data_IF_148927528703
#
_entry.id   IF_148927528703
#
_cell.length_a   1.000
_cell.length_b   1.000
_cell.length_c   1.000
_cell.angle_alpha   90.00
_cell.angle_beta   90.00
_cell.angle_gamma   90.00
#
_symmetry.space_group_name_H-M   'P 1'
#
loop_
_entity.id
_entity.type
_entity.pdbx_description
1 polymer ?
#
# COMPACT_ATOMS: atom_id res chain seq x y z
N UNK A 1 -1.84 -36.32 6.31
CA UNK A 1 -0.87 -36.78 5.77
C UNK A 1 0.53 -35.56 6.80
N UNK A 2 1.24 -36.40 7.88
CA UNK A 2 1.92 -35.45 8.94
C UNK A 2 3.29 -35.22 8.07
N UNK A 3 3.49 -33.84 7.51
CA UNK A 3 4.50 -33.32 6.49
C UNK A 3 6.17 -33.72 7.22
N UNK A 4 7.09 -34.24 6.57
CA UNK A 4 7.81 -34.51 7.74
C UNK A 4 8.59 -32.83 7.80
N UNK A 5 9.23 -32.45 8.05
CA UNK A 5 9.94 -31.47 8.18
C UNK A 5 11.06 -31.74 7.45
N UNK A 6 11.98 -30.76 6.87
CA UNK A 6 12.67 -30.96 5.92
C UNK A 6 13.93 -31.18 6.95
N UNK A 7 14.93 -31.49 6.47
CA UNK A 7 16.26 -32.43 7.31
C UNK A 7 17.28 -31.42 7.00
N UNK A 8 18.02 -31.40 7.46
CA UNK A 8 19.20 -30.12 7.49
C UNK A 8 19.82 -29.83 5.88
N UNK A 9 20.06 -30.92 5.77
CA UNK A 9 20.44 -31.20 4.36
C UNK A 9 19.62 -30.48 2.90
N UNK A 10 18.16 -30.96 3.45
CA UNK A 10 17.20 -30.26 2.46
C UNK A 10 17.12 -28.81 2.90
N UNK A 11 16.93 -28.37 3.71
CA UNK A 11 17.12 -26.73 4.39
C UNK A 11 18.21 -26.22 3.21
N UNK A 12 19.18 -26.42 3.69
CA UNK A 12 20.86 -26.10 2.74
C UNK A 12 20.81 -26.17 1.06
N UNK A 13 19.60 -27.41 0.34
CA UNK A 13 19.53 -27.19 -0.89
C UNK A 13 18.39 -25.89 -1.11
N UNK A 14 17.44 -25.69 -0.17
CA UNK A 14 16.65 -24.64 -0.33
C UNK A 14 16.87 -23.25 -0.28
N UNK A 15 18.01 -23.21 0.79
CA UNK A 15 19.15 -21.87 0.95
C UNK A 15 19.84 -21.62 -0.17
N UNK A 16 20.70 -22.82 -0.64
CA UNK A 16 21.19 -22.64 -1.83
C UNK A 16 20.53 -22.36 -3.33
N UNK A 17 19.75 -22.47 -3.62
CA UNK A 17 18.32 -22.90 -4.24
C UNK A 17 17.88 -21.24 -4.34
N UNK A 18 17.85 -20.70 -2.86
CA UNK A 18 17.11 -19.63 -3.10
C UNK A 18 18.68 -18.23 -3.30
N UNK A 19 19.68 -18.37 -3.04
CA UNK A 19 20.68 -17.70 -3.14
C UNK A 19 21.56 -17.72 -4.33
N UNK A 20 21.46 -18.91 -5.34
CA UNK A 20 21.38 -19.31 -6.85
C UNK A 20 20.30 -17.70 -7.26
N UNK A 21 19.27 -17.34 -6.93
CA UNK A 21 18.30 -16.60 -7.82
C UNK A 21 18.66 -15.10 -7.06
N UNK A 22 19.54 -14.98 -6.19
CA UNK A 22 19.40 -13.37 -6.12
C UNK A 22 18.89 -12.29 -5.48
N UNK A 23 18.14 -12.61 -4.47
CA UNK A 23 17.16 -11.88 -4.25
C UNK A 23 17.04 -10.57 -3.97
N UNK A 24 16.40 -9.49 -3.59
CA UNK A 24 16.71 -8.37 -3.52
C UNK A 24 16.42 -8.34 -2.15
N UNK A 25 16.53 -7.21 -1.26
CA UNK A 25 15.95 -7.14 0.27
C UNK A 25 14.28 -6.98 0.21
N UNK A 26 14.13 -6.37 -1.22
CA UNK A 26 12.58 -6.05 -1.27
C UNK A 26 11.73 -7.60 -1.38
N UNK A 27 12.65 -8.25 -2.10
CA UNK A 27 11.88 -9.60 -2.45
C UNK A 27 11.80 -10.40 -1.36
N UNK A 28 12.96 -10.27 -0.30
CA UNK A 28 13.10 -11.05 0.89
C UNK A 28 11.60 -10.58 1.84
N UNK A 29 11.55 -9.14 1.97
CA UNK A 29 10.54 -8.41 2.80
C UNK A 29 9.67 -9.55 2.69
N UNK A 30 8.53 -9.19 1.02
CA UNK A 30 7.91 -9.77 0.66
C UNK A 30 7.39 -11.05 1.11
N UNK A 31 8.65 -12.10 0.92
CA UNK A 31 8.17 -13.43 1.39
C UNK A 31 8.07 -13.65 2.69
N UNK A 32 8.56 -12.95 4.01
CA UNK A 32 8.05 -12.75 5.00
C UNK A 32 6.59 -12.53 5.50
N UNK A 33 6.41 -11.42 4.43
CA UNK A 33 5.07 -10.74 4.49
C UNK A 33 3.80 -11.87 3.66
N UNK A 34 4.29 -12.56 2.85
CA UNK A 34 3.17 -13.43 2.20
C UNK A 34 3.54 -15.05 2.37
N UNK A 35 4.66 -15.62 2.89
CA UNK A 35 4.52 -17.26 3.15
C UNK A 35 4.56 -16.96 4.64
N UNK A 36 5.47 -16.02 5.10
CA UNK A 36 4.89 -16.18 6.70
C UNK A 36 4.20 -15.45 7.92
N UNK A 37 2.97 -14.39 6.71
CA UNK A 37 2.44 -13.73 7.43
C UNK A 37 3.06 -12.97 8.95
N UNK A 38 4.01 -12.20 8.47
CA UNK A 38 5.22 -11.88 10.26
C UNK A 38 6.01 -10.44 9.34
N UNK A 39 6.03 -9.53 10.11
CA UNK A 39 6.79 -8.45 9.99
C UNK A 39 8.32 -9.06 9.40
N UNK A 40 8.77 -8.13 8.90
CA UNK A 40 10.83 -9.21 8.03
C UNK A 40 11.77 -8.49 9.51
N UNK A 41 11.13 -7.72 10.28
CA UNK A 41 11.74 -7.76 11.37
C UNK A 41 11.71 -8.56 12.64
N UNK A 42 10.56 -9.75 12.57
CA UNK A 42 10.45 -10.42 13.67
C UNK A 42 10.77 -11.52 13.09
N UNK A 43 11.36 -11.88 11.77
CA UNK A 43 11.70 -12.82 11.34
C UNK A 43 13.44 -12.86 11.10
N UNK A 44 14.30 -11.93 10.57
CA UNK A 44 15.66 -11.66 10.65
C UNK A 44 15.84 -10.26 10.92
N UNK A 45 17.07 -9.73 11.73
CA UNK A 45 17.32 -8.49 12.33
C UNK A 45 17.20 -7.04 11.31
N UNK A 46 17.31 -6.45 11.53
CA UNK A 46 17.49 -4.91 10.32
C UNK A 46 18.95 -5.13 9.61
N UNK A 47 19.60 -5.53 10.38
CA UNK A 47 21.06 -5.43 9.77
C UNK A 47 21.82 -6.59 9.25
N UNK A 48 20.96 -8.02 8.99
CA UNK A 48 21.36 -8.67 8.42
C UNK A 48 21.76 -9.14 6.95
N UNK A 49 22.64 -9.78 6.83
CA UNK A 49 22.98 -10.36 5.21
C UNK A 49 21.87 -10.96 4.70
N UNK A 50 21.79 -10.58 3.34
CA UNK A 50 20.97 -11.76 2.21
C UNK A 50 21.29 -12.54 3.08
N UNK A 51 22.05 -13.55 3.02
CA UNK A 51 22.35 -15.01 3.27
C UNK A 51 21.73 -15.48 4.95
N UNK A 52 21.95 -13.93 5.89
CA UNK A 52 21.37 -14.65 7.23
C UNK A 52 19.95 -14.48 7.09
N UNK A 53 19.39 -13.24 6.57
CA UNK A 53 17.90 -13.43 5.86
C UNK A 53 17.16 -14.58 4.74
N UNK A 54 17.83 -15.19 3.86
CA UNK A 54 17.42 -16.80 3.34
C UNK A 54 17.49 -17.32 4.68
N UNK A 55 18.56 -17.84 5.96
CA UNK A 55 18.43 -18.61 6.70
C UNK A 55 17.40 -18.52 6.96
N UNK A 56 17.16 -17.42 8.13
CA UNK A 56 16.28 -17.09 8.98
C UNK A 56 14.66 -17.58 8.08
N UNK A 57 14.48 -16.70 7.23
CA UNK A 57 13.59 -17.06 6.48
C UNK A 57 13.27 -18.87 6.17
N UNK A 58 13.98 -19.58 5.70
CA UNK A 58 14.00 -20.90 5.59
C UNK A 58 13.82 -21.63 6.89
N UNK A 59 14.12 -21.23 8.29
CA UNK A 59 14.05 -21.85 9.15
C UNK A 59 12.72 -21.65 10.22
N UNK A 60 12.63 -20.10 9.53
CA UNK A 60 10.79 -19.61 9.78
C UNK A 60 9.48 -20.55 9.11
N UNK A 61 9.74 -20.82 7.92
CA UNK A 61 8.94 -21.38 7.07
C UNK A 61 9.06 -23.16 7.44
N UNK A 62 9.95 -23.31 8.00
CA UNK A 62 10.10 -24.95 8.49
C UNK A 62 9.21 -24.74 9.33
N UNK A 63 9.53 -23.81 10.59
CA UNK A 63 8.37 -23.91 12.07
C UNK A 63 7.20 -23.73 12.23
N UNK A 64 6.94 -23.20 10.51
CA UNK A 64 5.30 -23.14 9.97
C UNK A 64 4.94 -23.79 9.16
N UNK A 65 5.66 -24.56 8.55
CA UNK A 65 5.28 -26.26 7.69
C UNK A 65 4.75 -25.35 6.66
N UNK A 66 5.26 -24.12 5.91
CA UNK A 66 5.12 -23.35 4.40
C UNK A 66 6.46 -23.56 3.95
N UNK A 67 7.25 -24.36 3.98
CA UNK A 67 8.38 -24.63 2.99
C UNK A 67 8.02 -24.89 1.43
N UNK A 68 8.07 -25.44 1.03
CA UNK A 68 7.18 -25.63 -0.04
C UNK A 68 6.47 -24.23 -0.65
N UNK A 69 5.70 -23.65 0.08
CA UNK A 69 5.31 -22.22 -0.42
C UNK A 69 6.02 -20.78 -0.57
N UNK A 70 7.37 -21.52 0.43
CA UNK A 70 8.69 -20.12 0.30
C UNK A 70 9.20 -20.23 -1.00
N UNK A 71 9.54 -21.48 -1.36
CA UNK A 71 9.98 -21.64 -2.57
C UNK A 71 9.28 -21.22 -3.85
N UNK A 72 8.53 -21.72 -4.48
CA UNK A 72 7.27 -20.98 -5.11
C UNK A 72 7.05 -19.68 -4.73
N UNK A 73 7.18 -18.69 -4.16
CA UNK A 73 6.71 -17.47 -3.82
C UNK A 73 7.88 -16.68 -4.67
N UNK A 74 9.33 -17.00 -3.78
CA UNK A 74 10.82 -16.73 -4.55
C UNK A 74 10.28 -16.56 -6.10
N UNK A 75 10.38 -18.03 -6.64
CA UNK A 75 10.50 -18.36 -7.98
C UNK A 75 9.46 -17.18 -9.04
N UNK A 76 8.23 -16.83 -8.38
CA UNK A 76 6.99 -15.73 -8.27
C UNK A 76 7.58 -14.83 -8.61
N UNK A 77 8.13 -14.20 -7.41
CA UNK A 77 8.56 -12.98 -7.88
C UNK A 77 9.10 -12.33 -8.22
N UNK A 78 10.96 -13.68 -8.45
CA UNK A 78 11.99 -13.46 -9.60
C UNK A 78 11.76 -13.08 -11.12
N UNK A 79 10.52 -14.30 -11.09
CA UNK A 79 9.83 -14.39 -12.94
C UNK A 79 9.14 -12.88 -13.51
N UNK A 80 8.42 -12.25 -12.39
CA UNK A 80 8.14 -11.06 -12.55
C UNK A 80 8.98 -9.84 -12.58
N UNK A 81 10.34 -10.22 -11.76
CA UNK A 81 11.40 -8.95 -12.02
C UNK A 81 12.03 -9.22 -13.51
N UNK A 82 12.46 -10.68 -13.92
CA UNK A 82 12.99 -10.84 -15.10
C UNK A 82 11.92 -10.28 -16.31
N UNK A 83 10.93 -10.71 -16.15
CA UNK A 83 9.51 -10.39 -17.14
C UNK A 83 9.52 -8.61 -17.44
N UNK A 84 9.89 -7.89 -15.90
CA UNK A 84 10.29 -6.48 -16.05
C UNK A 84 11.50 -5.59 -17.06
N UNK A 85 12.10 -6.71 -17.19
CA UNK A 85 13.27 -6.16 -17.75
C UNK A 85 13.41 -5.09 -19.40
N UNK A 86 13.32 -3.80 -19.08
CA UNK A 86 13.14 -3.16 -20.27
C UNK A 86 13.05 -3.68 -21.72
N UNK A 87 11.21 -3.02 -21.41
CA UNK A 87 10.70 -2.18 -22.58
C UNK A 87 9.90 -1.12 -22.10
N UNK A 88 9.59 0.01 -22.25
CA UNK A 88 8.84 0.50 -21.49
C UNK A 88 7.05 -0.09 -21.70
N UNK A 89 6.64 -0.77 -20.75
CA UNK A 89 5.27 -1.24 -21.43
C UNK A 89 4.22 0.11 -20.74
N UNK A 90 3.45 0.27 -21.84
CA UNK A 90 2.52 0.86 -21.83
C UNK A 90 1.63 0.52 -20.23
N UNK A 91 1.65 1.27 -19.38
CA UNK A 91 1.64 1.18 -17.74
C UNK A 91 -0.13 0.38 -17.67
N UNK A 92 -0.14 -0.70 -17.88
CA UNK A 92 -0.12 -2.38 -17.71
C UNK A 92 -2.05 -1.91 -17.24
N UNK A 93 -2.79 -2.44 -18.29
CA UNK A 93 -4.47 -2.24 -18.53
C UNK A 93 -4.58 -2.91 -17.25
N UNK A 94 -4.00 -4.02 -16.71
CA UNK A 94 -4.40 -4.88 -15.30
C UNK A 94 -4.20 -3.93 -14.43
N UNK A 95 -3.09 -3.52 -14.26
CA UNK A 95 -2.87 -2.27 -12.83
C UNK A 95 -4.23 -1.26 -13.10
N UNK A 96 -4.01 -1.28 -13.94
CA UNK A 96 -5.75 0.07 -13.79
C UNK A 96 -7.10 -0.44 -13.71
N UNK A 97 -6.97 -1.33 -13.93
CA UNK A 97 -8.35 -2.32 -13.49
C UNK A 97 -8.15 -3.10 -11.86
N UNK A 98 -6.84 -3.33 -11.28
CA UNK A 98 -7.14 -3.46 -9.97
C UNK A 98 -7.41 -2.21 -9.56
N UNK A 99 -6.79 -1.16 -10.02
CA UNK A 99 -6.76 0.28 -9.13
C UNK A 99 -8.21 0.55 -9.43
N UNK A 100 -9.09 0.40 -10.67
CA UNK A 100 -10.54 0.53 -10.96
C UNK A 100 -11.57 -0.29 -9.91
N UNK A 101 -10.96 -1.47 -9.61
CA UNK A 101 -11.86 -2.31 -8.86
C UNK A 101 -11.56 -2.22 -7.45
N UNK A 102 -10.43 -1.67 -7.11
CA UNK A 102 -10.35 -1.35 -5.62
C UNK A 102 -11.26 0.28 -5.14
N UNK A 103 -11.01 1.27 -6.50
CA UNK A 103 -11.77 2.70 -6.25
C UNK A 103 -13.05 2.03 -6.26
N UNK A 104 -13.63 1.34 -7.20
CA UNK A 104 -15.31 0.94 -7.11
C UNK A 104 -15.78 0.44 -5.87
N UNK A 105 -14.98 -0.33 -5.21
CA UNK A 105 -15.00 -1.44 -4.21
C UNK A 105 -15.06 -0.28 -2.97
N UNK A 106 -13.80 0.85 -2.59
CA UNK A 106 -14.29 1.82 -1.89
C UNK A 106 -15.44 2.66 -1.76
N UNK A 107 -15.35 3.02 -3.28
CA UNK A 107 -16.20 3.93 -3.29
C UNK A 107 -18.05 3.81 -3.12
N UNK A 108 -18.18 1.89 -3.12
CA UNK A 108 -19.40 1.69 -2.78
C UNK A 108 -19.46 1.54 -1.51
N UNK A 109 -18.56 1.01 -0.59
CA UNK A 109 -18.18 0.63 0.62
C UNK A 109 -18.59 2.12 1.50
N UNK A 110 -18.47 2.87 0.82
CA UNK A 110 -18.26 4.63 1.47
C UNK A 110 -20.13 5.70 0.89
N UNK A 111 -20.33 4.92 0.07
CA UNK A 111 -22.41 5.26 -0.71
C UNK A 111 -22.63 5.03 0.25
N UNK A 112 -22.92 4.34 1.57
CA UNK A 112 -23.81 3.99 2.68
C UNK A 112 -23.68 5.45 3.44
N UNK A 113 -22.89 6.02 3.29
CA UNK A 113 -22.22 7.29 4.08
C UNK A 113 -23.15 8.67 3.82
N UNK A 114 -24.33 9.39 4.75
CA UNK A 114 -25.15 10.34 4.16
C UNK A 114 -24.18 11.58 3.52
N UNK A 115 -24.57 11.79 2.50
CA UNK A 115 -24.12 12.93 1.58
C UNK A 115 -24.89 14.10 2.23
N UNK A 116 -25.56 14.33 3.20
CA UNK A 116 -26.22 15.68 3.68
C UNK A 116 -25.01 15.97 4.48
N UNK A 117 -24.58 15.14 5.76
CA UNK A 117 -23.35 15.49 6.49
C UNK A 117 -22.40 15.74 5.74
N UNK A 118 -22.19 15.16 4.55
CA UNK A 118 -20.65 15.18 3.71
C UNK A 118 -20.60 17.05 3.26
N UNK A 119 -22.21 17.41 2.72
CA UNK A 119 -21.91 18.76 2.06
C UNK A 119 -21.87 19.58 2.87
N UNK A 120 -22.40 19.68 4.62
CA UNK A 120 -21.67 20.27 5.80
C UNK A 120 -20.27 20.48 5.78
N UNK A 121 -19.58 19.35 5.86
CA UNK A 121 -17.93 19.77 5.50
C UNK A 121 -17.41 20.01 4.57
N UNK A 122 -17.89 20.62 3.24
CA UNK A 122 -17.81 21.06 2.30
C UNK A 122 -18.05 22.45 1.67
N UNK A 123 -18.81 22.69 2.72
CA UNK A 123 -19.72 24.23 2.45
C UNK A 123 -18.21 25.59 2.63
N UNK A 124 -17.41 25.01 3.92
CA UNK A 124 -16.53 25.81 3.68
C UNK A 124 -14.94 25.85 3.54
N UNK A 125 -14.83 24.67 2.41
CA UNK A 125 -13.30 24.65 2.05
C UNK A 125 -14.09 25.54 0.83
N UNK A 126 -12.64 26.65 0.82
CA UNK A 126 -12.40 27.85 -0.10
C UNK A 126 -11.57 26.85 -0.83
N UNK A 127 -12.43 26.47 -2.06
CA UNK A 127 -11.44 25.99 -3.82
C UNK A 127 -10.82 27.14 -4.39
N UNK A 128 -9.67 27.95 -3.04
CA UNK A 128 -9.09 28.68 -3.78
C UNK A 128 -7.70 29.00 -3.58
N UNK A 129 -7.28 27.95 -2.21
CA UNK A 129 -6.13 27.55 -1.80
C UNK A 129 -5.26 27.60 -2.91
N UNK A 130 -4.52 28.13 -3.24
CA UNK A 130 -3.39 27.96 -4.50
C UNK A 130 -2.14 28.20 -3.62
N UNK A 131 -1.67 27.45 -2.90
CA UNK A 131 -0.61 26.93 -1.88
C UNK A 131 0.04 25.99 -2.98
N UNK A 132 0.98 25.65 -3.25
CA UNK A 132 2.14 24.79 -3.85
C UNK A 132 1.69 23.47 -3.37
N UNK A 133 1.56 22.23 -3.95
CA UNK A 133 1.43 21.25 -3.54
C UNK A 133 2.89 20.76 -2.32
N UNK A 134 3.76 21.28 -2.44
CA UNK A 134 5.20 20.99 -1.99
C UNK A 134 5.15 22.09 -0.26
N UNK A 135 4.80 23.20 -0.83
CA UNK A 135 4.67 24.28 0.54
C UNK A 135 3.50 23.81 1.36
N UNK A 136 2.27 22.88 0.65
CA UNK A 136 1.49 22.61 1.58
C UNK A 136 1.60 21.37 2.55
N UNK A 137 2.57 20.68 1.98
CA UNK A 137 3.17 18.90 2.45
C UNK A 137 3.92 19.21 3.75
N UNK A 138 4.62 20.72 3.53
CA UNK A 138 5.76 21.13 5.13
C UNK A 138 5.00 21.77 5.59
N UNK A 139 4.16 22.87 5.34
CA UNK A 139 3.71 24.16 6.33
C UNK A 139 2.49 23.85 6.91
N UNK A 140 1.66 23.14 6.06
CA UNK A 140 -0.06 23.08 6.48
C UNK A 140 -0.22 21.61 6.85
N UNK A 141 0.07 20.36 5.69
CA UNK A 141 -0.33 19.37 6.57
C UNK A 141 0.97 18.60 7.58
N UNK A 142 2.30 19.43 7.53
CA UNK A 142 3.10 18.85 8.89
C UNK A 142 3.59 17.63 8.55
N UNK A 143 3.66 17.01 7.60
CA UNK A 143 3.72 15.29 7.49
C UNK A 143 5.53 15.56 8.15
N UNK A 144 6.10 14.06 8.00
CA UNK A 144 7.35 13.60 8.54
C UNK A 144 7.76 14.21 6.96
N UNK A 145 9.45 13.91 7.14
CA UNK A 145 10.14 13.92 5.53
C UNK A 145 9.94 13.05 4.79
N UNK A 146 10.04 11.74 5.32
CA UNK A 146 9.68 10.09 4.76
C UNK A 146 8.14 10.37 3.81
N UNK A 147 7.11 10.78 5.07
CA UNK A 147 5.69 10.82 4.29
C UNK A 147 5.62 11.87 2.97
N UNK A 148 6.17 13.11 3.24
CA UNK A 148 6.64 13.85 1.72
C UNK A 148 7.09 13.60 0.66
N UNK A 149 8.05 12.62 1.10
CA UNK A 149 8.79 12.64 -0.43
C UNK A 149 8.00 10.86 -0.71
N UNK A 150 7.56 10.67 0.09
CA UNK A 150 6.55 9.34 -0.61
C UNK A 150 4.74 10.03 -1.50
N UNK A 151 4.15 10.77 -0.37
CA UNK A 151 3.71 11.60 -1.17
C UNK A 151 3.79 12.50 -2.85
N UNK A 152 4.80 12.72 -2.80
CA UNK A 152 6.07 13.44 -4.01
C UNK A 152 5.88 12.47 -4.91
N UNK A 153 6.51 11.41 -4.90
CA UNK A 153 6.43 10.21 -5.61
C UNK A 153 5.63 9.43 -6.00
N UNK A 154 4.45 9.60 -5.43
CA UNK A 154 2.87 8.79 -5.77
C UNK A 154 2.04 9.28 -6.63
N UNK A 155 2.23 10.91 -6.44
CA UNK A 155 1.61 11.83 -7.10
C UNK A 155 1.36 11.66 -8.81
N UNK A 156 2.26 11.62 -9.10
CA UNK A 156 2.58 11.00 -10.86
C UNK A 156 2.03 9.70 -11.53
N UNK A 157 2.17 8.33 -10.54
CA UNK A 157 1.45 6.80 -10.24
C UNK A 157 0.35 7.39 -9.96
N UNK A 158 -0.15 8.16 -9.06
CA UNK A 158 -1.80 7.66 -9.08
C UNK A 158 -2.49 8.73 -9.58
N UNK A 159 -1.65 9.71 -10.83
CA UNK A 159 -2.82 10.46 -11.67
C UNK A 159 -2.59 9.96 -13.25
N UNK A 160 -1.33 9.28 -13.18
CA UNK A 160 -1.64 8.12 -14.41
C UNK A 160 -2.57 6.58 -14.49
N UNK A 161 -2.44 6.33 -13.01
CA UNK A 161 -4.01 5.51 -12.85
C UNK A 161 -5.35 6.02 -12.89
N UNK A 162 -5.52 7.41 -12.39
CA UNK A 162 -6.92 7.25 -12.39
C UNK A 162 -7.20 8.01 -13.62
N UNK A 163 -6.51 8.61 -14.40
CA UNK A 163 -6.27 8.99 -16.08
C UNK A 163 -6.63 7.43 -16.75
N UNK A 164 -6.04 6.48 -16.41
CA UNK A 164 -6.34 4.97 -17.47
C UNK A 164 -7.83 4.76 -16.91
N UNK A 165 -8.18 4.84 -15.42
CA UNK A 165 -8.78 3.85 -15.28
C UNK A 165 -10.23 4.72 -15.44
N UNK A 166 -10.18 6.12 -15.62
CA UNK A 166 -11.03 6.70 -16.40
C UNK A 166 -11.65 6.23 -17.93
N UNK A 167 -10.42 6.32 -18.73
CA UNK A 167 -10.82 5.36 -19.91
C UNK A 167 -11.38 4.03 -19.98
N UNK A 168 -11.18 3.12 -18.88
CA UNK A 168 -11.64 1.97 -18.81
C UNK A 168 -13.15 2.01 -18.31
N UNK A 169 -13.46 3.40 -17.85
CA UNK A 169 -14.98 3.33 -17.14
C UNK A 169 -15.43 4.18 -16.18
N UNK A 170 -14.44 4.02 -15.27
CA UNK A 170 -13.99 3.94 -13.76
C UNK A 170 -14.17 5.98 -13.30
N UNK A 171 -15.87 6.33 -13.50
CA UNK A 171 -16.19 8.15 -13.91
C UNK A 171 -16.27 8.43 -12.38
N UNK A 172 -16.05 7.95 -11.21
CA UNK A 172 -16.48 8.65 -9.64
C UNK A 172 -15.57 9.15 -9.58
N UNK A 173 -14.29 9.33 -9.49
CA UNK A 173 -13.45 9.53 -8.85
C UNK A 173 -12.95 10.74 -8.13
N UNK A 174 -13.67 12.05 -8.15
CA UNK A 174 -13.92 13.23 -7.37
C UNK A 174 -14.89 13.05 -6.18
N UNK A 175 -15.95 11.68 -6.54
CA UNK A 175 -17.24 11.50 -5.50
C UNK A 175 -16.03 10.60 -4.07
N UNK A 176 -14.92 9.83 -4.67
CA UNK A 176 -14.21 9.04 -3.93
C UNK A 176 -13.14 10.08 -3.09
N UNK A 177 -12.92 10.96 -3.59
CA UNK A 177 -11.44 11.92 -2.52
C UNK A 177 -12.62 13.33 -1.83
N UNK A 178 -14.18 13.40 -2.37
CA UNK A 178 -15.10 13.86 -1.14
C UNK A 178 -15.48 12.75 0.42
N UNK A 179 -15.66 11.55 -0.29
CA UNK A 179 -15.55 10.55 1.00
C UNK A 179 -14.61 10.48 1.96
N UNK A 180 -13.33 10.21 1.10
CA UNK A 180 -12.09 10.28 1.78
C UNK A 180 -11.39 11.42 3.03
N UNK A 181 -12.22 12.91 2.24
CA UNK A 181 -12.46 13.69 2.81
C UNK A 181 -13.36 14.01 4.33
N UNK A 182 -14.71 12.98 4.31
CA UNK A 182 -15.32 13.44 5.16
C UNK A 182 -15.08 11.68 6.31
N UNK A 183 -14.37 11.15 5.55
CA UNK A 183 -13.84 10.13 6.68
C UNK A 183 -12.88 10.51 7.52
N UNK A 184 -11.85 11.71 6.58
CA UNK A 184 -10.58 12.32 7.87
C UNK A 184 -11.66 13.30 8.91
N UNK A 185 -12.32 13.94 8.43
CA UNK A 185 -12.82 14.58 9.72
C UNK A 185 -13.46 14.12 10.34
N UNK A 186 -13.99 13.11 10.52
CA UNK A 186 -14.37 11.76 11.49
C UNK A 186 -13.31 11.53 12.25
N UNK A 187 -12.50 11.21 11.72
CA UNK A 187 -11.00 10.60 12.32
C UNK A 187 -9.97 12.12 13.38
N UNK A 188 -10.67 13.32 12.36
CA UNK A 188 -9.72 14.69 13.29
C UNK A 188 -11.09 14.30 14.55
N UNK A 189 -12.37 14.30 14.56
CA UNK A 189 -13.34 14.13 15.71
C UNK A 189 -12.41 13.31 16.62
N UNK A 190 -12.22 12.05 16.36
CA UNK A 190 -11.66 10.95 17.93
C UNK A 190 -10.24 11.43 17.89
N UNK A 191 -9.33 12.14 16.69
CA UNK A 191 -8.07 12.40 17.04
C UNK A 191 -7.57 13.86 16.44
N UNK A 192 -7.58 15.03 17.15
CA UNK A 192 -7.88 16.06 16.97
C UNK A 192 -6.16 16.53 16.58
N UNK A 193 -6.43 17.86 15.80
CA UNK A 193 -4.92 18.28 14.95
C UNK A 193 -3.83 18.88 16.21
N UNK A 194 -4.50 18.76 16.89
CA UNK A 194 -3.64 19.98 18.16
C UNK A 194 -3.13 18.66 19.55
N UNK A 195 -3.66 17.78 19.29
CA UNK A 195 -3.31 16.25 20.19
C UNK A 195 -2.63 15.31 19.34
N UNK A 196 -2.59 15.22 17.68
CA UNK A 196 -2.08 14.03 16.73
C UNK A 196 -1.85 14.68 15.91
N UNK A 197 -0.28 13.92 15.69
CA UNK A 197 0.39 14.87 14.15
C UNK A 197 -0.23 14.02 12.89
N UNK A 198 0.08 14.65 12.08
CA UNK A 198 -0.51 13.83 10.92
C UNK A 198 -0.27 13.25 10.18
N UNK A 199 1.00 11.83 10.38
CA UNK A 199 1.73 11.27 10.45
C UNK A 199 0.33 9.87 10.41
N UNK A 200 0.04 10.37 12.16
CA UNK A 200 -1.09 9.52 12.94
C UNK A 200 -1.96 9.47 12.18
N UNK A 201 -2.97 10.67 11.97
CA UNK A 201 -4.25 10.79 11.18
C UNK A 201 -4.18 10.05 9.95
N UNK A 202 -3.19 10.18 9.18
CA UNK A 202 -2.91 9.51 8.44
C UNK A 202 -3.23 7.56 8.20
N UNK A 203 -1.93 7.43 9.20
CA UNK A 203 -2.39 5.85 9.35
C UNK A 203 -3.92 5.47 9.79
N UNK A 204 -4.55 6.03 10.43
CA UNK A 204 -5.91 6.32 11.15
C UNK A 204 -6.89 5.57 9.69
N UNK A 205 -6.67 7.22 8.83
CA UNK A 205 -7.34 6.93 7.78
C UNK A 205 -7.22 6.07 6.58
N UNK A 206 -5.76 5.68 6.25
CA UNK A 206 -5.43 4.45 6.00
C UNK A 206 -6.09 3.43 6.47
N UNK A 207 -5.69 2.81 7.51
CA UNK A 207 -6.29 1.72 8.20
C UNK A 207 -8.03 1.48 7.87
N UNK A 208 -8.61 2.60 8.15
CA UNK A 208 -10.36 2.52 8.31
C UNK A 208 -10.36 2.20 6.45
N UNK A 209 -9.75 3.09 5.63
CA UNK A 209 -10.35 2.81 4.06
C UNK A 209 -9.93 1.20 3.63
N UNK A 210 -8.97 1.05 4.21
CA UNK A 210 -8.17 -0.47 3.77
C UNK A 210 -9.48 -1.93 4.18
N UNK A 211 -10.11 -1.31 5.63
CA UNK A 211 -11.15 -2.24 6.14
C UNK A 211 -12.34 -1.98 5.84
N UNK A 212 -12.20 -1.42 4.78
CA UNK A 212 -13.96 -1.14 4.08
C UNK A 212 -13.37 -2.16 3.30
N UNK A 213 -12.76 -2.49 2.50
CA UNK A 213 -12.54 -3.15 1.15
C UNK A 213 -12.53 -4.73 1.24
N UNK A 214 -13.44 -5.43 0.47
CA UNK A 214 -13.46 -7.19 0.22
C UNK A 214 -12.19 -7.60 0.04
N UNK A 215 -12.23 -9.04 1.19
CA UNK A 215 -11.47 -10.32 1.21
C UNK A 215 -10.51 -10.27 0.35
N UNK A 216 -11.10 -10.25 -1.34
CA UNK A 216 -10.66 -10.48 -2.26
C UNK A 216 -9.77 -9.24 -3.32
N UNK A 217 -10.07 -8.45 -2.89
CA UNK A 217 -9.26 -7.15 -2.95
C UNK A 217 -8.05 -6.75 -2.24
N UNK A 218 -8.13 -7.49 -1.20
CA UNK A 218 -6.94 -7.44 0.58
C UNK A 218 -6.03 -7.99 0.01
N UNK A 219 -5.96 -9.16 -0.80
CA UNK A 219 -5.15 -10.37 -1.50
C UNK A 219 -4.32 -9.43 -1.99
N UNK A 220 -3.92 -8.80 -2.76
CA UNK A 220 -2.74 -7.59 -2.75
C UNK A 220 -2.47 -6.01 -2.13
N UNK A 221 -2.01 -7.20 -0.76
CA UNK A 221 -2.24 -6.41 0.10
C UNK A 221 -1.18 -5.09 0.03
N UNK A 222 0.14 -5.15 -0.50
CA UNK A 222 1.12 -4.10 -1.10
C UNK A 222 0.43 -2.94 -2.11
N UNK A 223 -0.05 -3.43 -3.21
CA UNK A 223 -0.36 -2.66 -4.24
C UNK A 223 -1.82 -1.75 -3.39
N UNK A 224 -2.26 -2.65 -3.12
CA UNK A 224 -3.62 -1.96 -2.43
C UNK A 224 -3.73 -1.19 -1.54
N UNK A 225 -2.44 -0.95 -0.91
CA UNK A 225 -1.97 0.31 0.26
C UNK A 225 -1.48 1.03 -0.28
N UNK A 226 -0.75 0.74 -1.22
CA UNK A 226 -0.08 1.77 -1.94
C UNK A 226 -1.17 2.81 -2.83
N UNK A 227 -1.69 2.15 -3.45
CA UNK A 227 -2.87 2.87 -4.09
C UNK A 227 -4.03 3.43 -3.05
N UNK A 228 -4.29 3.07 -1.97
CA UNK A 228 -5.12 3.59 -1.06
C UNK A 228 -4.44 5.09 -0.91
N UNK A 229 -3.00 4.71 -0.26
CA UNK A 229 -2.01 5.81 0.14
C UNK A 229 -2.17 7.12 -1.10
N UNK A 230 -2.06 6.54 -2.68
CA UNK A 230 -2.11 7.88 -3.65
C UNK A 230 -3.18 8.22 -3.59
N UNK A 231 -4.47 7.57 -3.41
CA UNK A 231 -5.82 8.35 -3.41
C UNK A 231 -5.60 9.68 -2.20
N UNK A 232 -5.00 9.50 -0.83
CA UNK A 232 -5.34 10.06 0.13
C UNK A 232 -4.41 11.49 -0.31
N UNK A 233 -3.10 11.26 -0.57
CA UNK A 233 -2.37 12.08 -1.08
C UNK A 233 -2.92 12.93 -2.37
N UNK A 234 -3.59 11.94 -3.44
CA UNK A 234 -4.10 12.87 -4.35
C UNK A 234 -5.29 14.23 -3.55
N UNK A 235 -6.02 13.17 -2.58
CA UNK A 235 -7.32 14.23 -1.98
C UNK A 235 -6.27 15.53 -1.06
N UNK A 236 -4.96 14.88 0.10
CA UNK A 236 -4.47 16.13 0.29
C UNK A 236 -3.64 17.30 -0.66
N UNK A 237 -3.29 16.62 -1.74
CA UNK A 237 -3.49 17.54 -3.25
C UNK A 237 -4.01 18.55 -3.42
N UNK A 238 -5.59 18.16 -3.21
CA UNK A 238 -6.54 19.00 -4.23
C UNK A 238 -6.73 19.82 -2.50
N UNK A 239 -6.54 19.89 -1.53
CA UNK A 239 -6.42 21.17 -0.29
C UNK A 239 -7.98 20.73 0.06
N UNK A 240 -7.68 19.25 0.45
CA UNK A 240 -9.62 18.58 0.80
C UNK A 240 -9.18 18.18 2.60
N UNK A 241 -8.17 17.91 2.34
CA UNK A 241 -7.46 17.30 3.52
C UNK A 241 -6.24 17.66 4.54
N UNK A 242 -5.76 17.61 5.69
CA UNK A 242 -4.58 18.16 6.37
C UNK A 242 -4.46 19.43 6.01
N UNK A 243 -5.42 20.32 6.40
CA UNK A 243 -5.41 22.19 5.73
C UNK A 243 -5.18 22.61 7.53
N UNK A 244 -5.62 21.87 8.49
CA UNK A 244 -5.73 22.80 9.41
C UNK A 244 -4.92 23.24 10.74
#
# INVERSE_FOLDING_TARGET
MVMRSPSEPEKQLIIDKIQEMCPTTEQLERVCRVVLKEHPHDVYPQRSTTIQAINALVDRSVQKSVTSSLVAEFELTIQRTINDGSEFRPIDADLANQFGNMFTSLLKALEQMDDSELEQYTADIDSADMTEFKDKLANKAKFSKDKQEHALRSRTEISVLHRLAKKLGYRKYNMLKKKVMYLYFRICDSYPANQFPADYRFERLLEHLYAQLPAQIREYYDECLEQITGVIFDTTYDCYIFNE
#
